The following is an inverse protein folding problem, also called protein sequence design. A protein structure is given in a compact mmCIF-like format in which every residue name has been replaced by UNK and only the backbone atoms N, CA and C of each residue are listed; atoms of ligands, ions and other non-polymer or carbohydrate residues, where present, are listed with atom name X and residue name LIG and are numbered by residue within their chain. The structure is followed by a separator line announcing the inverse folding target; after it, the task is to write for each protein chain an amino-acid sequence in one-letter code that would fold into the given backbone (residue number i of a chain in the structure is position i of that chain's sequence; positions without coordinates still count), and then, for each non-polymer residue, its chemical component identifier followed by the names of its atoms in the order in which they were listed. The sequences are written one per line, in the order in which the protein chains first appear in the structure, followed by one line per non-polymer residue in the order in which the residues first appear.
data_IF_639752663694
#
_entry.id   IF_639752663694
#
_cell.length_a   1.000
_cell.length_b   1.000
_cell.length_c   1.000
_cell.angle_alpha   90.00
_cell.angle_beta   90.00
_cell.angle_gamma   90.00
#
_symmetry.space_group_name_H-M   'P 1'
#
loop_
_entity.id
_entity.type
_entity.pdbx_description
1 polymer ?
#
# COMPACT_ATOMS: atom_id res chain seq x y z
N UNK A 1 14.83 1.17 8.63
CA UNK A 1 13.59 0.90 7.88
C UNK A 1 13.49 -0.17 7.03
N UNK A 2 13.13 -1.39 7.19
CA UNK A 2 13.57 -2.59 6.52
C UNK A 2 13.69 -2.12 5.07
N UNK A 3 12.70 -1.15 4.45
CA UNK A 3 12.28 -1.05 3.33
C UNK A 3 13.58 -0.46 2.63
N UNK A 4 14.68 -0.04 3.35
CA UNK A 4 15.91 0.90 2.82
C UNK A 4 16.93 -0.11 2.70
N UNK A 5 16.89 -1.19 3.51
CA UNK A 5 18.02 -2.37 3.97
C UNK A 5 17.75 -3.35 2.87
N UNK A 6 16.32 -3.34 2.56
CA UNK A 6 15.97 -4.45 1.28
C UNK A 6 16.44 -4.04 -0.23
N UNK A 7 16.66 -2.89 -0.10
CA UNK A 7 17.04 -1.81 -1.29
C UNK A 7 17.59 -3.16 -2.15
N UNK A 8 17.74 -3.51 -3.20
CA UNK A 8 18.12 -4.05 -4.61
C UNK A 8 17.66 -5.16 -4.69
N UNK A 9 16.91 -5.77 -3.19
CA UNK A 9 16.10 -7.35 -3.22
C UNK A 9 15.26 -7.42 -3.15
N UNK A 10 13.73 -6.43 -3.23
CA UNK A 10 12.82 -6.51 -3.70
C UNK A 10 12.21 -6.53 -4.91
N UNK A 11 11.81 -7.18 -4.83
CA UNK A 11 11.07 -7.74 -6.21
C UNK A 11 9.54 -7.30 -6.41
N UNK A 12 8.96 -7.17 -5.72
CA UNK A 12 7.50 -6.76 -5.48
C UNK A 12 7.18 -6.12 -4.08
N UNK A 13 5.89 -5.28 -3.83
CA UNK A 13 5.76 -4.91 -2.55
C UNK A 13 3.83 -5.54 -2.38
N UNK A 14 3.48 -5.96 -1.13
CA UNK A 14 1.94 -6.04 -0.59
C UNK A 14 1.48 -4.86 -0.02
N UNK A 15 0.84 -4.25 -0.40
CA UNK A 15 -0.04 -2.93 0.33
C UNK A 15 -0.89 -3.44 0.95
N UNK A 16 -1.23 -3.79 2.03
CA UNK A 16 -2.46 -3.64 3.37
C UNK A 16 -1.75 -3.09 4.41
N UNK A 17 -3.05 -2.52 5.29
CA UNK A 17 -3.33 -1.65 6.60
C UNK A 17 -3.15 -3.26 7.63
N UNK A 18 -2.44 -2.84 9.02
CA UNK A 18 -2.31 -3.70 9.89
C UNK A 18 -2.26 -3.48 11.33
N UNK A 19 -3.07 -3.85 12.41
CA UNK A 19 -2.65 -3.49 13.94
C UNK A 19 -2.04 -4.50 14.09
N UNK A 20 -1.14 -3.77 15.56
CA UNK A 20 -0.55 -4.82 16.28
C UNK A 20 -1.78 -5.93 16.88
N UNK A 21 -1.15 -7.43 16.38
CA UNK A 21 -1.89 -8.60 16.43
C UNK A 21 -3.03 -8.85 15.72
N UNK A 22 -3.24 -7.44 14.66
CA UNK A 22 -4.19 -7.69 13.35
C UNK A 22 -3.82 -7.79 12.10
N UNK A 23 -3.63 -9.01 11.25
CA UNK A 23 -2.96 -8.88 10.57
C UNK A 23 -3.62 -9.25 8.64
N UNK A 24 -4.99 -9.13 9.17
CA UNK A 24 -5.94 -9.40 8.05
C UNK A 24 -6.96 -8.30 8.42
N UNK A 25 -7.88 -7.64 7.26
CA UNK A 25 -9.21 -7.19 6.90
C UNK A 25 -8.90 -5.91 7.76
N UNK A 26 -7.83 -5.12 7.97
CA UNK A 26 -7.86 -3.54 8.82
C UNK A 26 -8.35 -2.97 7.39
N UNK A 27 -9.43 -1.99 7.30
CA UNK A 27 -9.34 -1.17 6.39
C UNK A 27 -8.10 -0.26 6.40
N UNK A 28 -8.32 0.43 5.19
CA UNK A 28 -6.70 1.03 4.62
C UNK A 28 -7.25 3.01 5.53
N UNK A 29 -6.23 2.92 6.09
CA UNK A 29 -6.06 3.97 7.49
C UNK A 29 -6.47 4.30 8.33
N UNK A 30 -7.24 3.11 8.83
CA UNK A 30 -7.43 2.65 10.07
C UNK A 30 -6.40 1.85 11.00
N UNK A 31 -5.52 1.44 10.26
CA UNK A 31 -4.15 0.88 11.11
C UNK A 31 -3.05 1.42 11.28
N UNK A 32 -2.28 0.68 11.35
CA UNK A 32 -0.48 1.88 11.96
C UNK A 32 0.04 1.80 11.01
N UNK A 33 -0.08 1.10 9.41
CA UNK A 33 1.47 1.33 8.51
C UNK A 33 1.04 2.81 7.75
N UNK A 34 2.33 3.51 8.61
CA UNK A 34 2.18 4.72 7.58
C UNK A 34 2.76 4.83 5.88
N UNK A 35 1.71 4.59 5.25
CA UNK A 35 1.81 4.51 3.92
C UNK A 35 2.82 5.49 2.95
N UNK A 36 2.72 6.88 3.45
CA UNK A 36 3.43 7.75 2.48
C UNK A 36 4.76 7.79 3.12
N UNK A 37 5.50 7.29 4.25
CA UNK A 37 6.98 7.29 4.43
C UNK A 37 7.28 5.80 3.66
N UNK A 38 6.34 4.83 3.67
CA UNK A 38 6.99 3.59 3.34
C UNK A 38 7.41 3.69 1.68
N UNK A 39 6.11 4.53 0.83
CA UNK A 39 5.96 4.30 -0.68
C UNK A 39 7.32 5.71 -0.77
N UNK A 40 7.27 6.78 -0.39
CA UNK A 40 8.77 7.66 -0.18
C UNK A 40 9.87 7.20 0.11
N UNK A 41 9.92 5.78 1.12
CA UNK A 41 11.48 5.46 0.85
C UNK A 41 11.58 4.44 0.14
N UNK A 42 10.44 3.58 -0.10
CA UNK A 42 11.32 2.98 -1.48
C UNK A 42 11.17 3.78 -3.16
N UNK A 43 10.88 4.97 -2.64
CA UNK A 43 10.95 5.62 -4.36
C UNK A 43 12.63 6.45 -3.74
N UNK A 44 13.00 6.64 -3.13
CA UNK A 44 13.94 7.00 -2.67
C UNK A 44 15.18 6.12 -2.68
N UNK A 45 14.84 5.11 -2.70
CA UNK A 45 15.61 3.95 -2.86
C UNK A 45 15.96 3.59 -4.27
N UNK A 46 15.17 4.09 -5.37
CA UNK A 46 15.29 3.23 -6.27
C UNK A 46 14.44 2.34 -6.67
N UNK A 47 13.33 2.16 -6.11
CA UNK A 47 12.20 0.92 -6.17
C UNK A 47 10.92 1.11 -7.82
N UNK A 48 11.38 0.39 -8.57
CA UNK A 48 10.66 0.48 -9.60
C UNK A 48 9.67 -0.97 -10.07
N UNK A 49 10.13 -1.83 -8.77
CA UNK A 49 8.53 -3.19 -9.01
C UNK A 49 7.33 -2.64 -8.91
N UNK A 50 6.60 -3.93 -9.08
CA UNK A 50 4.89 -3.29 -8.74
C UNK A 50 4.81 -3.41 -7.34
N UNK A 51 3.38 -2.74 -7.18
CA UNK A 51 2.37 -2.53 -6.07
C UNK A 51 1.45 -3.10 -6.36
N UNK A 52 1.24 -4.53 -4.64
CA UNK A 52 -0.48 -5.47 -4.94
C UNK A 52 -0.92 -4.87 -3.49
N UNK A 53 -1.97 -4.71 -4.33
CA UNK A 53 -2.78 -4.01 -3.37
C UNK A 53 -3.80 -5.42 -2.68
N UNK A 54 -3.27 -5.75 -1.22
CA UNK A 54 -3.50 -7.30 -0.54
C UNK A 54 -4.79 -6.83 -0.03
N UNK A 55 -6.19 -7.11 -0.13
CA UNK A 55 -7.45 -7.02 0.39
C UNK A 55 -8.56 -8.10 0.25
N UNK A 56 -9.45 -8.78 1.10
CA UNK A 56 -10.26 -9.25 1.12
C UNK A 56 -11.81 -8.86 1.44
N UNK A 57 -12.03 -8.48 -0.17
CA UNK A 57 -13.77 -7.64 -0.30
C UNK A 57 -14.64 -8.50 -0.81
N UNK A 58 -14.12 -10.02 -1.14
CA UNK A 58 -15.10 -11.07 -1.87
C UNK A 58 -16.32 -11.22 -1.06
N UNK A 59 -16.16 -11.16 0.41
CA UNK A 59 -17.53 -10.77 0.82
C UNK A 59 -18.50 -10.08 1.09
N UNK A 60 -18.29 -8.57 0.68
CA UNK A 60 -18.57 -7.47 0.79
C UNK A 60 -19.84 -7.52 -0.27
N UNK A 61 -20.51 -6.39 0.25
CA UNK A 61 -21.97 -6.40 -0.78
C UNK A 61 -21.96 -5.89 -2.13
N UNK A 62 -20.71 -5.44 -2.01
CA UNK A 62 -20.38 -4.51 -3.58
C UNK A 62 -18.66 -4.70 -3.69
N UNK A 63 -18.11 -6.06 -3.51
CA UNK A 63 -16.67 -6.27 -3.80
C UNK A 63 -15.59 -5.20 -4.87
N UNK A 64 -16.53 -4.64 -5.53
CA UNK A 64 -15.31 -3.82 -7.21
C UNK A 64 -15.65 -2.28 -6.21
N UNK A 65 -16.88 -2.12 -5.62
CA UNK A 65 -16.65 -0.89 -5.02
C UNK A 65 -15.67 -0.51 -4.26
N UNK A 66 -15.81 -1.60 -3.22
CA UNK A 66 -14.74 -1.57 -2.20
C UNK A 66 -13.38 -1.68 -2.70
N UNK A 67 -12.58 -2.32 -3.52
CA UNK A 67 -11.38 -2.38 -4.44
C UNK A 67 -11.33 -1.13 -5.47
N UNK A 68 -12.35 -0.61 -6.15
CA UNK A 68 -12.32 1.27 -6.19
C UNK A 68 -11.80 1.85 -5.04
N UNK A 69 -12.55 2.04 -4.09
CA UNK A 69 -12.54 2.88 -2.75
C UNK A 69 -10.99 2.84 -2.19
N UNK A 70 -9.95 1.01 -2.03
CA UNK A 70 -9.25 1.18 -1.47
C UNK A 70 -8.03 1.64 -2.71
N UNK A 71 -8.23 1.17 -4.06
CA UNK A 71 -7.34 1.86 -4.68
C UNK A 71 -7.36 3.18 -5.12
N UNK A 72 -8.35 4.27 -5.17
CA UNK A 72 -7.82 5.24 -5.18
C UNK A 72 -7.54 5.81 -3.58
N UNK A 73 -7.87 5.40 -2.70
CA UNK A 73 -6.68 5.98 -1.16
C UNK A 73 -5.72 5.88 -1.52
N UNK A 74 -4.78 4.45 -2.18
CA UNK A 74 -3.70 3.85 -2.40
C UNK A 74 -3.19 4.91 -3.04
N UNK A 75 -3.85 5.12 -4.31
CA UNK A 75 -2.79 6.41 -4.99
C UNK A 75 -2.81 7.73 -5.21
N UNK A 76 -3.85 7.65 -3.74
CA UNK A 76 -3.42 9.04 -3.59
C UNK A 76 -2.08 9.25 -1.92
N UNK A 77 -2.03 8.43 -1.55
CA UNK A 77 -0.92 8.61 -0.54
C UNK A 77 0.43 8.08 -1.59
N UNK A 78 0.07 7.15 -3.00
CA UNK A 78 1.41 7.25 -3.61
C UNK A 78 2.15 8.67 -4.48
N UNK A 79 0.67 9.24 -5.04
CA UNK A 79 1.06 10.57 -4.83
C UNK A 79 1.82 11.47 -4.39
N UNK A 80 1.18 11.57 -2.64
CA UNK A 80 1.96 12.29 -2.12
C UNK A 80 2.90 12.02 -1.85
N UNK A 81 2.99 11.03 -1.72
CA UNK A 81 5.07 10.55 -1.32
C UNK A 81 5.82 10.69 -2.57
N UNK A 82 5.35 11.49 -3.72
CA UNK A 82 5.65 12.08 -5.04
C UNK A 82 5.70 10.44 -5.82
N UNK A 83 5.66 9.69 -6.08
CA UNK A 83 5.50 8.37 -7.31
C UNK A 83 4.56 9.43 -8.32
N UNK A 84 4.92 9.29 -9.79
CA UNK A 84 3.92 9.80 -11.08
C UNK A 84 3.24 8.96 -10.90
N UNK A 85 1.91 9.33 -10.11
CA UNK A 85 0.89 8.36 -10.74
C UNK A 85 -0.58 9.17 -11.18
N UNK A 86 -0.73 8.74 -11.88
CA UNK A 86 -2.25 9.91 -12.27
C UNK A 86 -3.50 9.36 -11.16
N UNK A 87 -3.60 10.89 -10.59
CA UNK A 87 -4.72 10.17 -9.06
C UNK A 87 -6.26 10.06 -9.98
#
# INVERSE_FOLDING_TARGET
MELASGAGHIVAVHVKDTKPGIFKNVPFGEGIVDFERCFSTLHKSGYQGPYLIEMWSETASNPTKEVIIARDWVKQRMHNAGLAIEV
#
